data_IF_825448672305
#
_entry.id   IF_825448672305
#
_cell.length_a   1.000
_cell.length_b   1.000
_cell.length_c   1.000
_cell.angle_alpha   90.00
_cell.angle_beta   90.00
_cell.angle_gamma   90.00
#
_symmetry.space_group_name_H-M   'P 1'
#
loop_
_entity.id
_entity.type
_entity.pdbx_description
1 polymer ?
#
# COMPACT_ATOMS: atom_id res chain seq x y z
N UNK A 1 10.16 0.10 -11.24
CA UNK A 1 10.48 1.11 -11.35
C UNK A 1 9.24 1.90 -12.73
N UNK A 2 8.90 0.67 -13.34
CA UNK A 2 7.95 1.68 -14.29
C UNK A 2 6.39 1.32 -13.30
N UNK A 3 5.87 0.34 -13.06
CA UNK A 3 4.24 0.32 -12.47
C UNK A 3 4.79 1.45 -11.10
N UNK A 4 5.48 1.94 -10.67
CA UNK A 4 5.64 2.93 -9.05
C UNK A 4 5.06 4.03 -10.17
N UNK A 5 5.87 4.71 -11.11
CA UNK A 5 5.59 5.89 -11.87
C UNK A 5 4.09 5.79 -12.33
N UNK A 6 3.33 4.79 -13.13
CA UNK A 6 1.98 4.29 -13.90
C UNK A 6 1.31 4.90 -12.25
N UNK A 7 1.60 3.79 -11.01
CA UNK A 7 0.71 4.61 -10.17
C UNK A 7 0.86 5.97 -9.66
N UNK A 8 2.17 6.85 -9.19
CA UNK A 8 2.12 8.30 -9.52
C UNK A 8 1.45 8.92 -10.00
N UNK A 9 1.38 8.53 -11.72
CA UNK A 9 0.46 9.12 -12.43
C UNK A 9 -0.39 9.10 -12.16
N UNK A 10 -1.35 7.64 -11.83
CA UNK A 10 -2.71 7.67 -11.56
C UNK A 10 -2.92 8.56 -10.33
N UNK A 11 -2.45 8.54 -9.26
CA UNK A 11 -3.07 9.11 -7.88
C UNK A 11 -2.70 10.82 -8.31
N UNK A 12 -1.39 11.44 -9.22
CA UNK A 12 -2.22 12.93 -9.92
C UNK A 12 -3.47 12.99 -10.32
N UNK A 13 -3.65 12.15 -10.78
CA UNK A 13 -5.12 12.38 -11.78
C UNK A 13 -6.21 12.20 -10.42
N UNK A 14 -6.20 11.36 -9.49
CA UNK A 14 -6.94 10.91 -8.66
C UNK A 14 -7.24 11.98 -7.51
N UNK A 15 -5.99 12.59 -6.92
CA UNK A 15 -6.01 13.50 -5.89
C UNK A 15 -4.44 14.31 -6.52
N UNK A 16 -4.53 15.26 -6.81
CA UNK A 16 -3.59 16.27 -7.15
C UNK A 16 -2.42 16.67 -6.11
N UNK A 17 -3.55 16.89 -4.70
CA UNK A 17 -2.79 17.37 -3.31
C UNK A 17 -1.90 16.08 -2.57
N UNK A 18 -2.26 14.98 -2.85
CA UNK A 18 -2.05 13.92 -2.46
C UNK A 18 -0.13 13.43 -3.03
N UNK A 19 1.29 13.80 -2.45
CA UNK A 19 2.04 13.45 -2.92
C UNK A 19 2.64 12.54 -2.09
N UNK A 20 2.84 11.09 -2.87
CA UNK A 20 3.59 10.27 -2.01
C UNK A 20 4.59 10.09 -2.81
N UNK A 21 6.17 10.02 -2.04
CA UNK A 21 7.44 9.37 -2.48
C UNK A 21 7.55 7.93 -2.72
N UNK A 22 8.45 7.28 -3.79
CA UNK A 22 8.55 6.64 -4.42
C UNK A 22 8.39 4.98 -3.34
N UNK A 23 9.40 5.21 -2.46
CA UNK A 23 9.74 4.15 -1.54
C UNK A 23 8.42 4.41 -0.38
N UNK A 24 7.39 4.99 -0.62
CA UNK A 24 5.92 4.77 -0.08
C UNK A 24 5.07 3.99 -0.64
N UNK A 25 5.45 4.22 -2.03
CA UNK A 25 4.19 3.43 -3.07
C UNK A 25 4.97 1.97 -2.99
N UNK A 26 6.56 2.00 -3.11
CA UNK A 26 6.85 0.81 -3.23
C UNK A 26 6.72 -0.07 -1.52
N UNK A 27 7.06 0.51 -0.53
CA UNK A 27 6.01 -0.07 0.71
C UNK A 27 4.49 -0.72 0.43
N UNK A 28 3.96 -0.21 -0.16
CA UNK A 28 2.10 -0.45 -0.86
C UNK A 28 2.41 -1.14 -1.72
N UNK A 29 3.17 -1.48 -2.85
CA UNK A 29 3.34 -2.20 -3.52
C UNK A 29 4.29 -3.64 -2.44
N UNK A 30 4.83 -3.57 -1.96
CA UNK A 30 5.11 -4.64 -1.37
C UNK A 30 4.21 -5.97 -0.36
N UNK A 31 3.32 -4.81 -0.12
CA UNK A 31 2.15 -5.69 0.87
C UNK A 31 1.57 -6.25 -0.42
N UNK A 32 0.86 -5.65 -1.58
CA UNK A 32 0.12 -6.19 -2.75
C UNK A 32 0.76 -7.23 -3.06
N UNK A 33 2.31 -7.09 -3.57
CA UNK A 33 3.13 -8.47 -4.18
C UNK A 33 2.91 -9.63 -3.21
N UNK A 34 2.89 -9.64 -2.20
CA UNK A 34 2.69 -10.63 -0.75
C UNK A 34 1.57 -10.85 -0.76
N UNK A 35 0.56 -10.16 -0.54
CA UNK A 35 -0.84 -10.81 -0.87
C UNK A 35 -1.42 -11.68 -1.73
N UNK A 36 -0.76 -11.19 -3.10
CA UNK A 36 -0.84 -12.13 -4.27
C UNK A 36 0.03 -12.75 -4.91
N UNK A 37 0.54 -13.26 -3.21
CA UNK A 37 1.85 -14.35 -3.52
C UNK A 37 2.34 -14.35 -5.60
N UNK A 38 3.35 -13.23 -5.62
CA UNK A 38 4.15 -13.14 -6.64
C UNK A 38 4.93 -11.88 -6.48
N UNK A 39 5.83 -11.85 -7.25
CA UNK A 39 7.20 -10.46 -7.45
C UNK A 39 7.02 -10.06 -8.20
N UNK A 40 6.38 -9.99 -9.32
CA UNK A 40 5.80 -9.57 -10.46
C UNK A 40 4.41 -8.86 -10.29
N UNK A 41 3.96 -7.53 -10.18
CA UNK A 41 2.80 -7.03 -10.18
C UNK A 41 1.81 -6.67 -11.77
N UNK A 42 1.37 -7.30 -12.33
CA UNK A 42 0.51 -6.79 -13.36
C UNK A 42 0.24 -5.47 -14.05
N UNK A 43 0.56 -4.54 -15.03
CA UNK A 43 0.44 -3.38 -14.78
C UNK A 43 -0.50 -2.76 -14.71
N UNK A 44 -2.17 -3.52 -15.63
CA UNK A 44 -3.32 -3.02 -15.48
C UNK A 44 -3.71 -3.11 -13.45
N UNK A 45 -2.92 -3.60 -12.81
CA UNK A 45 -3.17 -3.30 -11.18
C UNK A 45 -3.22 -1.92 -10.95
N UNK A 46 -2.31 -0.84 -11.51
CA UNK A 46 -1.45 0.51 -11.24
C UNK A 46 -2.66 1.37 -10.91
N UNK A 47 -3.81 1.40 -11.73
CA UNK A 47 -4.98 2.24 -11.17
C UNK A 47 -5.66 1.98 -10.24
N UNK A 48 -6.05 0.39 -10.02
CA UNK A 48 -6.45 -0.29 -8.58
C UNK A 48 -5.79 0.83 -7.53
N UNK A 49 -4.53 0.15 -7.36
CA UNK A 49 -3.51 0.50 -6.19
C UNK A 49 -3.33 1.69 -6.10
N UNK A 50 -3.84 2.84 -6.98
CA UNK A 50 -3.57 3.77 -6.74
C UNK A 50 -4.89 4.68 -6.27
N UNK A 51 -5.99 3.86 -6.44
CA UNK A 51 -7.58 3.96 -6.30
C UNK A 51 -7.66 4.13 -4.41
N UNK A 52 -7.05 2.44 -4.52
CA UNK A 52 -6.92 2.15 -3.06
C UNK A 52 -5.78 3.23 -1.79
N UNK A 53 -4.88 3.71 -3.05
CA UNK A 53 -3.86 4.76 -2.12
C UNK A 53 -5.11 5.66 -1.62
N UNK A 54 -5.75 6.31 -2.58
CA UNK A 54 -6.55 8.06 -2.47
C UNK A 54 -7.59 7.62 -1.73
N UNK A 55 -8.24 6.46 -1.32
CA UNK A 55 -9.35 5.98 -0.46
C UNK A 55 -8.89 6.35 0.49
N UNK A 56 -7.29 5.22 1.04
CA UNK A 56 -6.91 5.61 2.27
C UNK A 56 -6.81 6.88 2.92
N UNK A 57 -6.27 7.38 1.90
CA UNK A 57 -5.59 9.07 1.98
C UNK A 57 -7.17 9.89 2.75
N UNK A 58 -7.84 9.75 1.87
CA UNK A 58 -9.70 10.80 2.11
C UNK A 58 -10.05 9.85 3.26
N UNK A 59 -9.85 8.83 3.60
CA UNK A 59 -10.17 8.04 5.29
C UNK A 59 -9.71 8.67 6.29
N UNK A 60 -8.12 8.80 6.14
CA UNK A 60 -7.37 9.60 6.87
C UNK A 60 -8.02 11.11 7.42
N UNK A 61 -8.06 11.61 6.08
CA UNK A 61 -9.15 13.72 6.23
C UNK A 61 -10.13 13.49 7.34
N UNK A 62 -10.89 12.11 7.11
CA UNK A 62 -12.74 11.85 7.93
C UNK A 62 -12.30 11.64 9.33
N UNK A 63 -10.63 11.21 9.50
CA UNK A 63 -10.70 10.54 10.98
C UNK A 63 -9.29 11.63 11.60
N UNK A 64 -9.40 12.95 11.74
CA UNK A 64 -8.12 13.45 12.42
C UNK A 64 -8.54 13.92 13.61
N UNK A 65 -9.72 13.36 13.84
CA UNK A 65 -9.66 13.24 15.66
C UNK A 65 -8.24 12.05 16.22
N UNK A 66 -8.06 11.08 15.56
CA UNK A 66 -7.58 10.05 16.14
C UNK A 66 -6.31 9.48 15.77
N UNK A 67 -5.05 10.22 15.24
CA UNK A 67 -4.12 9.60 14.09
C UNK A 67 -2.98 9.92 15.12
N UNK A 68 -2.14 8.71 15.93
CA UNK A 68 -1.45 8.76 16.57
C UNK A 68 -0.28 8.78 15.77
N UNK A 69 0.85 10.32 16.02
CA UNK A 69 1.35 11.04 15.43
C UNK A 69 2.97 10.40 15.47
N UNK A 70 3.07 9.78 16.53
CA UNK A 70 4.07 9.24 17.12
C UNK A 70 4.39 7.47 17.93
N UNK A 71 5.00 6.44 16.94
CA UNK A 71 4.80 5.28 18.19
C UNK A 71 6.57 6.01 18.44
N UNK A 72 6.40 5.79 20.03
CA UNK A 72 7.48 5.93 20.76
C UNK A 72 8.03 4.58 21.90
N UNK A 73 8.83 3.54 21.21
CA UNK A 73 9.15 2.37 21.86
C UNK A 73 11.10 2.37 22.23
N UNK A 74 11.36 2.41 23.34
CA UNK A 74 12.91 2.68 23.86
C UNK A 74 13.73 3.50 23.56
N UNK A 75 12.92 4.78 23.98
CA UNK A 75 13.45 6.12 24.10
C UNK A 75 13.71 6.65 23.10
N UNK A 76 13.71 6.13 21.87
CA UNK A 76 13.36 6.24 19.93
C UNK A 76 12.33 6.72 19.52
N UNK A 77 11.99 7.82 19.32
CA UNK A 77 10.93 8.64 18.52
C UNK A 77 10.84 8.76 17.47
N UNK A 78 10.35 8.33 16.49
CA UNK A 78 10.59 8.31 15.04
C UNK A 78 9.02 8.77 14.64
N UNK A 79 9.71 10.79 14.44
CA UNK A 79 8.65 11.19 13.69
C UNK A 79 8.29 11.17 11.92
N UNK A 80 7.29 10.96 11.69
CA UNK A 80 7.46 10.55 10.13
C UNK A 80 6.64 12.13 9.85
N UNK A 81 7.08 12.69 8.90
CA UNK A 81 6.77 14.03 8.38
C UNK A 81 5.07 13.57 7.47
N UNK A 82 4.50 12.17 7.05
CA UNK A 82 3.10 12.03 6.62
C UNK A 82 2.79 11.17 7.26
N UNK A 83 1.39 11.45 7.66
CA UNK A 83 0.64 10.85 8.78
C UNK A 83 -0.17 10.10 7.97
N UNK A 84 -0.48 10.46 6.85
CA UNK A 84 -1.40 9.74 5.61
C UNK A 84 -0.57 8.48 5.19
N UNK A 85 0.59 8.54 5.27
CA UNK A 85 1.70 7.56 4.73
C UNK A 85 1.22 6.06 5.91
N UNK A 86 2.04 7.01 6.99
CA UNK A 86 1.76 5.86 8.19
C UNK A 86 0.57 5.59 8.77
N UNK A 87 -0.35 6.04 8.64
CA UNK A 87 -1.75 5.47 9.25
C UNK A 87 -1.55 4.03 7.82
N UNK A 88 -1.56 3.89 6.59
CA UNK A 88 -1.67 3.08 5.74
C UNK A 88 -0.65 2.04 5.79
N UNK A 89 0.47 2.16 6.39
CA UNK A 89 1.31 1.48 7.09
C UNK A 89 0.80 0.78 8.50
N UNK A 90 0.30 1.23 9.03
CA UNK A 90 -0.07 0.79 10.32
C UNK A 90 -1.55 -0.47 10.05
N UNK A 91 -2.48 -0.04 9.45
CA UNK A 91 -3.91 -0.73 9.00
C UNK A 91 -3.57 -1.78 9.03
N UNK A 92 -4.53 -3.33 8.75
CA UNK A 92 -4.11 -4.42 8.41
C UNK A 92 -4.06 -4.47 6.66
N UNK A 93 -3.69 -5.46 6.30
CA UNK A 93 -3.70 -5.80 4.88
C UNK A 93 -5.40 -5.66 4.57
N UNK A 94 -6.64 -6.29 4.82
CA UNK A 94 -7.99 -6.50 5.34
C UNK A 94 -8.36 -4.82 4.57
N UNK A 95 -8.16 -3.80 5.80
CA UNK A 95 -8.44 -2.34 5.64
C UNK A 95 -7.91 -1.63 4.79
N UNK A 96 -6.43 -1.87 4.55
CA UNK A 96 -5.43 -1.07 3.14
C UNK A 96 -6.41 -1.43 2.31
N UNK A 97 -6.59 -2.37 1.93
CA UNK A 97 -7.27 -3.07 0.37
C UNK A 97 -8.69 -3.09 0.30
N UNK A 98 -9.29 -3.03 1.36
CA UNK A 98 -11.26 -2.78 1.34
C UNK A 98 -11.78 -3.51 0.70
N UNK A 99 -12.31 -2.53 -0.84
CA UNK A 99 -13.02 -2.78 -1.77
C UNK A 99 -12.28 -3.58 -2.99
N UNK A 100 -11.26 -3.50 -2.86
CA UNK A 100 -10.04 -3.35 -3.78
C UNK A 100 -9.87 -5.45 -3.39
N UNK A 101 -10.31 -5.89 -2.57
CA UNK A 101 -9.82 -7.25 -2.50
C UNK A 101 -10.63 -8.49 -3.38
N UNK A 102 -11.60 -7.99 -4.03
CA UNK A 102 -12.05 -8.47 -5.35
C UNK A 102 -11.59 -8.67 -6.46
N UNK A 103 -10.83 -7.30 -6.73
CA UNK A 103 -10.36 -7.75 -8.04
C UNK A 103 -8.89 -7.81 -7.55
N UNK A 104 -8.23 -8.26 -6.57
CA UNK A 104 -7.04 -8.27 -6.25
C UNK A 104 -6.99 -9.61 -6.50
N UNK A 105 -7.63 -10.68 -5.99
CA UNK A 105 -8.21 -12.29 -5.81
C UNK A 105 -7.92 -12.62 -6.88
N UNK A 106 -8.49 -12.30 -7.99
CA UNK A 106 -8.46 -12.77 -9.66
C UNK A 106 -6.84 -12.66 -10.26
N UNK A 107 -6.29 -11.81 -9.39
CA UNK A 107 -4.54 -12.37 -10.14
C UNK A 107 -3.78 -12.76 -8.77
N UNK A 108 -4.51 -13.10 -7.48
CA UNK A 108 -3.45 -13.62 -6.93
C UNK A 108 -3.63 -15.19 -6.91
N UNK A 109 -1.77 -15.60 -6.79
CA UNK A 109 -1.64 -16.68 -7.21
C UNK A 109 -1.98 -17.73 -6.14
N UNK A 110 -2.40 -18.95 -6.39
CA UNK A 110 -2.29 -20.06 -5.34
C UNK A 110 -1.51 -20.25 -5.08
N UNK A 111 -1.30 -20.39 -3.67
CA UNK A 111 -0.05 -20.90 -3.34
C UNK A 111 -0.33 -22.16 -2.75
N UNK A 112 0.70 -23.59 -3.84
CA UNK A 112 0.83 -24.65 -3.15
C UNK A 112 1.48 -24.66 -1.50
N UNK A 113 0.39 -25.43 -1.20
CA UNK A 113 1.02 -26.04 0.65
C UNK A 113 2.25 -27.03 -0.42
N UNK A 114 3.50 -26.52 0.48
CA UNK A 114 4.36 -26.89 0.59
C UNK A 114 5.81 -26.66 -0.60
N UNK A 115 5.73 -25.23 -1.21
CA UNK A 115 6.63 -24.95 -1.67
C UNK A 115 6.49 -23.17 -0.77
N UNK A 116 8.25 -23.12 0.06
CA UNK A 116 8.76 -22.39 0.81
C UNK A 116 8.89 -21.59 -0.14
N UNK A 117 8.39 -20.09 -0.01
CA UNK A 117 8.44 -18.76 -1.06
C UNK A 117 10.06 -18.41 -1.00
N UNK A 118 11.10 -18.60 0.03
CA UNK A 118 12.66 -18.37 -0.17
C UNK A 118 13.22 -19.38 -0.14
N UNK A 119 12.80 -20.50 -0.89
CA UNK A 119 13.97 -21.93 -0.98
C UNK A 119 14.79 -21.60 -1.88
N UNK A 120 14.67 -20.58 -2.83
CA UNK A 120 15.70 -20.41 -3.97
C UNK A 120 16.45 -19.39 -4.01
N UNK A 121 17.08 -19.49 -2.57
CA UNK A 121 19.13 -18.88 -2.67
C UNK A 121 19.35 -19.43 -2.22
#
# INVERSE_FOLDING_TARGET
MEIVQAIKDYIKVLDSDLNLEEKQIELILNRVKVYLNRVDIPFILSGTIAEMIVEQSKQQKKNDGDVISSISDNGQSISFSNTVFQSMISQTDAELFGSHTVILNRFRKVGVIGVNPFKDE
#
